data_IF_512988960203
#
_entry.id   IF_512988960203
#
_cell.length_a   1.000
_cell.length_b   1.000
_cell.length_c   1.000
_cell.angle_alpha   90.00
_cell.angle_beta   90.00
_cell.angle_gamma   90.00
#
_symmetry.space_group_name_H-M   'P 1'
#
loop_
_entity.id
_entity.type
_entity.pdbx_description
1 polymer ?
#
# COMPACT_ATOMS: atom_id res chain seq x y z
N UNK A 1 6.84 19.14 6.30
CA UNK A 1 7.92 18.01 5.34
C UNK A 1 7.23 16.68 6.27
N UNK A 2 7.82 15.86 5.29
CA UNK A 2 7.26 14.58 5.91
C UNK A 2 8.51 14.22 6.79
N UNK A 3 8.17 12.99 8.05
CA UNK A 3 8.40 12.30 8.07
C UNK A 3 9.43 11.44 7.74
N UNK A 4 9.17 10.91 6.27
CA UNK A 4 9.44 9.90 6.08
C UNK A 4 10.10 10.21 3.85
N UNK A 5 11.22 9.87 3.95
CA UNK A 5 11.67 9.73 2.54
C UNK A 5 11.50 8.11 2.04
N UNK A 6 10.10 8.84 0.92
CA UNK A 6 9.39 7.54 0.23
C UNK A 6 10.72 7.55 -1.37
N UNK A 7 10.69 6.44 -1.89
CA UNK A 7 10.85 6.20 -3.56
C UNK A 7 10.00 5.25 -3.76
N UNK A 8 9.15 5.33 -4.39
CA UNK A 8 8.12 4.29 -5.15
C UNK A 8 8.40 4.04 -6.72
N UNK A 9 8.31 2.97 -6.86
CA UNK A 9 8.75 2.36 -8.37
C UNK A 9 7.61 1.55 -8.81
N UNK A 10 7.39 1.76 -10.13
CA UNK A 10 6.26 0.75 -10.98
C UNK A 10 7.49 -0.50 -10.76
N UNK A 11 7.26 -1.84 -10.80
CA UNK A 11 8.07 -2.87 -10.65
C UNK A 11 6.96 -4.43 -11.31
N UNK A 12 7.59 -5.59 -11.60
CA UNK A 12 6.86 -6.41 -11.71
C UNK A 12 6.94 -7.25 -10.54
N UNK A 13 5.43 -8.13 -10.36
CA UNK A 13 5.41 -8.73 -9.03
C UNK A 13 6.60 -9.65 -8.61
N UNK A 14 7.18 -10.06 -9.21
CA UNK A 14 8.45 -10.92 -8.96
C UNK A 14 9.70 -9.77 -8.59
N UNK A 15 9.61 -8.69 -9.03
CA UNK A 15 10.65 -7.93 -8.70
C UNK A 15 10.80 -7.53 -7.55
N UNK A 16 9.38 -7.60 -6.44
CA UNK A 16 9.07 -7.29 -5.46
C UNK A 16 10.37 -8.01 -4.60
N UNK A 17 10.59 -7.17 -3.14
CA UNK A 17 11.44 -7.75 -2.12
C UNK A 17 10.66 -8.95 -2.10
N UNK A 18 11.83 -10.16 -2.16
CA UNK A 18 11.14 -12.08 -1.67
C UNK A 18 10.33 -12.10 -0.84
N UNK A 19 10.76 -11.68 0.75
CA UNK A 19 9.77 -11.37 1.52
C UNK A 19 8.59 -10.96 1.68
N UNK A 20 8.41 -9.91 0.36
CA UNK A 20 6.68 -9.32 -0.04
C UNK A 20 6.63 -10.19 -0.62
N UNK A 21 6.76 -10.94 -1.78
CA UNK A 21 6.32 -11.60 -2.69
C UNK A 21 5.66 -13.08 -2.07
N UNK A 22 6.39 -13.53 -0.98
CA UNK A 22 6.12 -14.55 -0.79
C UNK A 22 4.93 -14.46 0.43
N UNK A 23 5.16 -13.10 1.44
CA UNK A 23 4.12 -13.25 2.15
C UNK A 23 2.63 -12.39 1.26
N UNK A 24 2.55 -12.00 0.35
CA UNK A 24 0.81 -11.84 -1.12
C UNK A 24 1.06 -13.06 -1.24
N UNK A 25 2.14 -13.97 -1.86
CA UNK A 25 1.13 -15.93 -2.47
C UNK A 25 0.61 -16.00 -0.95
N UNK A 26 1.63 -16.17 0.14
CA UNK A 26 0.81 -17.09 1.48
C UNK A 26 -0.43 -16.27 2.14
N UNK A 27 -0.96 -15.14 1.39
CA UNK A 27 -1.74 -14.64 2.18
C UNK A 27 -3.19 -14.68 0.98
N UNK A 28 -3.00 -14.78 -0.45
CA UNK A 28 -3.72 -15.45 -1.11
C UNK A 28 -4.20 -16.44 -1.58
N UNK A 29 -3.20 -17.60 -1.06
CA UNK A 29 -3.37 -18.71 -0.41
C UNK A 29 -4.29 -19.20 0.58
N UNK A 30 -4.12 -18.40 1.86
CA UNK A 30 -4.77 -18.27 2.96
C UNK A 30 -6.23 -18.24 2.82
N UNK A 31 -6.47 -16.83 2.46
CA UNK A 31 -7.53 -16.40 2.55
C UNK A 31 -8.30 -16.83 0.89
N UNK A 32 -8.03 -18.09 0.18
CA UNK A 32 -8.63 -18.31 -1.10
C UNK A 32 -8.63 -17.03 -1.85
N UNK A 33 -8.01 -16.25 -2.26
CA UNK A 33 -8.34 -15.02 -3.41
C UNK A 33 -8.43 -15.20 -4.72
N UNK A 34 -8.30 -16.60 -5.02
CA UNK A 34 -7.83 -16.89 -6.66
C UNK A 34 -6.82 -16.65 -7.37
N UNK A 35 -6.70 -16.71 -8.40
CA UNK A 35 -5.65 -15.84 -9.27
C UNK A 35 -5.93 -14.47 -9.51
N UNK A 36 -5.66 -13.56 -8.72
CA UNK A 36 -5.80 -12.11 -8.63
C UNK A 36 -4.98 -11.64 -9.30
N UNK A 37 -3.67 -12.33 -9.43
CA UNK A 37 -2.76 -11.39 -10.12
C UNK A 37 -2.88 -11.54 -11.45
N UNK A 38 -2.91 -12.35 -11.99
CA UNK A 38 -3.25 -12.49 -13.22
C UNK A 38 -3.35 -11.24 -14.28
N UNK A 39 -4.46 -10.53 -13.00
CA UNK A 39 -5.12 -9.43 -13.69
C UNK A 39 -4.06 -7.88 -13.14
N UNK A 40 -3.36 -8.24 -12.96
CA UNK A 40 -2.81 -6.97 -12.57
C UNK A 40 -2.25 -6.18 -13.34
N UNK A 41 -3.21 -4.66 -12.39
CA UNK A 41 -3.01 -3.68 -13.71
C UNK A 41 -2.14 -2.74 -13.19
N UNK A 42 -1.20 -2.78 -12.18
CA UNK A 42 -0.15 -2.26 -11.52
C UNK A 42 0.79 -2.71 -10.14
N UNK A 43 1.65 -2.91 -10.38
CA UNK A 43 2.54 -3.58 -9.22
C UNK A 43 3.48 -2.19 -8.88
N UNK A 44 3.81 -1.17 -7.58
CA UNK A 44 4.67 -0.58 -6.54
C UNK A 44 5.42 -1.86 -5.92
N UNK A 45 6.90 -1.18 -5.74
CA UNK A 45 7.48 -1.03 -4.59
C UNK A 45 7.78 0.48 -3.97
N UNK A 46 7.74 0.64 -2.53
CA UNK A 46 7.88 1.80 -2.05
C UNK A 46 8.87 1.25 -1.04
N UNK A 47 10.04 2.00 -0.98
CA UNK A 47 11.29 2.30 0.22
C UNK A 47 10.79 3.21 0.64
N UNK A 48 10.95 3.45 1.99
CA UNK A 48 10.11 4.23 3.14
C UNK A 48 11.45 4.23 3.92
N UNK A 49 12.13 5.42 4.18
CA UNK A 49 13.13 5.97 4.83
C UNK A 49 12.72 7.22 5.87
N UNK A 50 12.83 6.32 7.62
CA UNK A 50 12.36 7.34 8.42
C UNK A 50 13.96 8.40 8.78
N UNK A 51 13.01 9.94 8.60
CA UNK A 51 14.35 11.41 8.62
C UNK A 51 14.62 11.05 9.82
N UNK A 52 16.05 11.26 10.04
CA UNK A 52 16.31 10.96 11.25
C UNK A 52 16.02 12.22 11.70
N UNK A 53 15.19 12.58 13.30
CA UNK A 53 15.06 13.62 14.16
C UNK A 53 16.03 13.41 15.61
N UNK A 54 17.33 14.16 15.90
CA UNK A 54 17.41 14.15 16.92
C UNK A 54 18.73 13.01 17.24
N UNK A 55 19.13 13.00 18.34
CA UNK A 55 20.51 12.29 18.32
C UNK A 55 19.98 10.81 18.87
N UNK A 56 18.73 10.58 18.72
CA UNK A 56 18.38 9.48 19.90
C UNK A 56 17.20 8.65 18.26
N UNK A 57 17.15 9.04 16.98
CA UNK A 57 16.24 9.32 15.90
C UNK A 57 17.21 7.06 15.33
N UNK A 58 16.78 6.43 15.93
CA UNK A 58 17.02 5.16 15.14
C UNK A 58 16.85 5.10 13.69
N UNK A 59 17.84 4.70 12.87
CA UNK A 59 17.15 4.32 11.70
C UNK A 59 16.44 3.36 11.57
N UNK A 60 15.23 3.70 10.78
CA UNK A 60 14.24 2.67 10.04
C UNK A 60 13.58 3.12 8.78
N UNK A 61 13.50 1.59 8.70
CA UNK A 61 13.26 1.01 6.56
C UNK A 61 11.94 0.34 6.61
N UNK A 62 11.05 1.00 5.77
CA UNK A 62 10.21 0.40 5.29
C UNK A 62 9.75 0.17 3.83
N UNK A 63 9.39 -1.34 3.93
CA UNK A 63 9.83 -1.71 2.31
C UNK A 63 8.04 -1.71 2.10
N UNK A 64 7.38 -1.51 0.92
CA UNK A 64 5.93 -1.75 1.12
C UNK A 64 5.63 -2.39 -0.62
N UNK A 65 5.35 -3.39 -1.03
CA UNK A 65 4.91 -4.00 -2.13
C UNK A 65 3.04 -4.04 -2.35
N UNK A 66 3.01 -3.17 -2.97
CA UNK A 66 1.39 -2.97 -3.50
C UNK A 66 1.19 -3.49 -4.85
N UNK A 67 -0.40 -4.61 -5.53
CA UNK A 67 -0.93 -4.20 -6.40
C UNK A 67 -2.25 -4.32 -6.59
N UNK A 68 -2.22 -3.93 -7.44
CA UNK A 68 -3.73 -3.50 -7.89
C UNK A 68 -4.18 -3.65 -8.82
N UNK A 69 -5.39 -4.43 -9.05
CA UNK A 69 -6.30 -5.13 -9.95
C UNK A 69 -7.86 -4.51 -10.06
N UNK A 70 -8.57 -5.48 -11.03
CA UNK A 70 -9.84 -4.69 -11.35
C UNK A 70 -10.67 -4.63 -10.21
N UNK A 71 -10.64 -5.62 -9.28
CA UNK A 71 -11.00 -5.88 -8.07
C UNK A 71 -10.44 -5.81 -6.71
N UNK A 72 -9.29 -6.21 -6.52
CA UNK A 72 -8.68 -6.47 -5.33
C UNK A 72 -8.12 -5.19 -5.20
N UNK A 73 -7.62 -4.40 -4.48
CA UNK A 73 -5.82 -3.96 -3.78
C UNK A 73 -5.54 -5.15 -2.43
N UNK A 74 -4.13 -5.50 -2.90
CA UNK A 74 -3.45 -6.39 -1.99
C UNK A 74 -2.01 -5.57 -1.85
N UNK A 75 -1.10 -5.68 -0.38
CA UNK A 75 -0.03 -4.97 -0.37
C UNK A 75 0.55 -5.89 0.88
N UNK A 76 1.67 -5.77 0.65
CA UNK A 76 2.80 -6.35 2.19
C UNK A 76 3.62 -5.09 2.25
N UNK A 77 3.92 -4.87 3.92
CA UNK A 77 4.97 -4.17 4.35
C UNK A 77 5.83 -5.01 5.05
N UNK A 78 7.46 -4.98 5.38
CA UNK A 78 8.06 -5.46 5.97
C UNK A 78 9.01 -4.08 6.42
N UNK A 79 10.12 -4.24 6.83
CA UNK A 79 10.88 -3.84 7.52
C UNK A 79 12.20 -4.28 8.76
N UNK A 80 12.89 -2.97 8.87
CA UNK A 80 13.78 -2.74 10.03
C UNK A 80 12.92 -3.55 11.81
N UNK A 81 11.98 -2.69 11.65
CA UNK A 81 11.56 -2.70 12.74
C UNK A 81 9.41 -3.12 12.33
N UNK A 82 9.70 -3.64 11.35
CA UNK A 82 8.22 -4.12 10.92
C UNK A 82 8.17 -5.22 10.24
N UNK A 83 7.10 -6.16 11.17
CA UNK A 83 7.74 -7.72 11.05
C UNK A 83 6.63 -7.53 9.77
N UNK A 84 6.87 -8.27 8.30
CA UNK A 84 6.36 -9.00 7.48
C UNK A 84 4.73 -8.55 7.56
N UNK A 85 3.78 -8.11 6.94
CA UNK A 85 1.99 -8.38 7.20
C UNK A 85 1.73 -7.92 5.92
N UNK A 86 0.64 -8.54 5.75
CA UNK A 86 -0.20 -8.15 4.50
C UNK A 86 -1.64 -7.44 4.61
N UNK A 87 -2.15 -7.16 3.69
CA UNK A 87 -3.07 -6.51 3.91
C UNK A 87 -4.63 -6.73 2.86
N UNK A 88 -5.30 -7.37 2.05
CA UNK A 88 -6.21 -7.11 1.29
C UNK A 88 -7.51 -6.68 1.46
N UNK A 89 -8.14 -5.96 0.53
CA UNK A 89 -9.54 -5.80 0.24
C UNK A 89 -10.15 -5.83 -1.11
N UNK A 90 -11.41 -6.31 -1.40
CA UNK A 90 -11.96 -6.05 -2.39
C UNK A 90 -12.22 -4.53 -2.50
N UNK A 91 -12.25 -3.84 -3.88
CA UNK A 91 -12.00 -2.98 -3.88
C UNK A 91 -13.60 -2.31 -3.50
N UNK A 92 -14.66 -3.07 -4.15
CA UNK A 92 -15.95 -2.65 -3.77
C UNK A 92 -16.41 -2.35 -2.09
N UNK A 93 -15.66 -2.92 -1.22
CA UNK A 93 -15.84 -2.74 0.27
C UNK A 93 -14.91 -1.84 1.20
N UNK A 94 -14.31 -1.41 -0.19
CA UNK A 94 -13.67 0.00 0.72
C UNK A 94 -13.41 1.25 -0.18
N UNK A 95 -13.23 2.35 0.37
CA UNK A 95 -12.59 3.73 -0.17
C UNK A 95 -11.41 4.06 -0.08
N UNK A 96 -11.57 4.69 -1.00
CA UNK A 96 -9.69 5.03 -1.35
C UNK A 96 -9.63 6.67 -1.43
N UNK A 97 -8.96 7.22 -0.31
CA UNK A 97 -8.63 8.84 -0.83
C UNK A 97 -7.34 9.04 -1.19
N UNK A 98 -7.04 9.69 -1.62
CA UNK A 98 -5.86 10.68 -1.49
C UNK A 98 -5.16 11.23 -0.22
N UNK A 99 -4.36 11.00 0.04
CA UNK A 99 -4.10 11.08 1.50
C UNK A 99 -4.08 12.72 1.48
N UNK A 100 -3.67 13.54 0.51
CA UNK A 100 -3.42 15.05 0.39
C UNK A 100 -4.62 15.35 0.66
N UNK A 101 -5.55 15.01 0.60
CA UNK A 101 -7.20 15.09 0.41
C UNK A 101 -7.72 15.47 1.87
N UNK A 102 -7.21 14.60 2.59
CA UNK A 102 -7.41 13.94 4.34
C UNK A 102 -7.22 15.23 5.19
N UNK A 103 -8.14 15.51 6.17
CA UNK A 103 -7.95 16.81 7.22
C UNK A 103 -6.46 16.12 8.00
N UNK A 104 -6.07 14.45 7.86
CA UNK A 104 -4.86 14.36 8.91
C UNK A 104 -3.53 14.96 7.77
N UNK A 105 -3.48 15.26 6.84
CA UNK A 105 -2.48 15.54 5.88
C UNK A 105 -2.17 17.31 6.42
N UNK A 106 -2.95 18.02 6.67
CA UNK A 106 -3.10 19.06 7.79
C UNK A 106 -1.86 18.67 8.74
N UNK A 107 -2.13 17.56 9.43
CA UNK A 107 -1.49 17.64 11.26
C UNK A 107 0.11 16.97 10.65
N UNK A 108 0.27 15.60 9.94
CA UNK A 108 1.35 15.32 9.33
C UNK A 108 1.47 15.11 8.24
N UNK A 109 2.36 16.01 7.42
CA UNK A 109 2.72 15.71 6.09
C UNK A 109 3.32 14.63 5.89
N UNK A 110 2.75 13.41 4.76
CA UNK A 110 3.21 12.88 3.71
C UNK A 110 2.57 12.66 2.70
N UNK A 111 2.75 11.84 1.96
CA UNK A 111 1.99 11.26 0.25
C UNK A 111 1.69 9.93 0.66
N UNK A 112 0.50 9.36 -0.20
CA UNK A 112 -0.07 8.26 -0.25
C UNK A 112 -1.35 7.89 -0.29
N UNK A 113 -1.99 6.75 -0.03
CA UNK A 113 -3.70 6.28 0.25
C UNK A 113 -4.01 6.31 1.50
N UNK A 114 -5.23 7.23 1.85
CA UNK A 114 -6.29 6.19 2.88
C UNK A 114 -6.81 4.87 2.22
N UNK A 115 -6.71 4.07 2.97
CA UNK A 115 -7.83 3.28 2.19
C UNK A 115 -8.68 2.81 4.17
N UNK A 116 -10.20 2.40 3.94
CA UNK A 116 -10.50 2.48 4.99
C UNK A 116 -11.86 1.61 4.35
N UNK A 117 -12.66 0.53 5.20
CA UNK A 117 -13.31 -0.61 5.28
C UNK A 117 -13.14 -1.84 5.36
N UNK A 118 -13.83 -2.88 4.92
CA UNK A 118 -13.52 -4.15 5.03
C UNK A 118 -12.32 -4.73 5.03
N UNK A 119 -11.24 -5.20 5.37
CA UNK A 119 -10.59 -5.55 5.05
C UNK A 119 -10.13 -7.67 5.27
N UNK A 120 -10.14 -8.55 4.49
CA UNK A 120 -10.03 -9.50 4.59
C UNK A 120 -10.01 -10.48 5.58
N UNK A 121 -9.03 -10.27 6.38
CA UNK A 121 -8.73 -10.72 7.76
C UNK A 121 -9.37 -10.01 8.89
N UNK A 122 -10.04 -8.92 8.86
CA UNK A 122 -10.84 -8.21 9.34
C UNK A 122 -12.28 -8.51 9.65
N UNK A 123 -12.74 -8.27 11.12
CA UNK A 123 -14.25 -8.43 11.49
C UNK A 123 -14.94 -7.41 11.24
N UNK A 124 -14.04 -6.10 11.45
CA UNK A 124 -14.54 -4.77 11.66
C UNK A 124 -13.95 -3.93 10.48
N UNK A 125 -14.45 -2.79 10.10
CA UNK A 125 -13.96 -1.76 9.00
C UNK A 125 -12.63 -1.12 10.05
N UNK A 126 -11.90 -1.46 9.36
CA UNK A 126 -10.56 -0.53 9.22
C UNK A 126 -10.08 0.70 8.59
N UNK A 127 -8.97 1.17 8.89
CA UNK A 127 -8.31 2.68 8.39
C UNK A 127 -6.60 2.46 8.52
N UNK A 128 -6.37 1.96 7.28
CA UNK A 128 -4.18 2.34 6.99
C UNK A 128 -4.22 2.85 5.93
N UNK A 129 -3.12 3.09 5.53
CA UNK A 129 -2.33 4.59 4.99
C UNK A 129 -1.34 2.99 4.28
N UNK A 130 -1.18 3.63 3.01
CA UNK A 130 -0.17 3.16 1.90
C UNK A 130 0.67 4.67 1.44
N UNK A 131 1.93 4.34 2.20
CA UNK A 131 2.81 5.99 2.06
C UNK A 131 3.15 5.49 0.77
N UNK A 132 3.36 6.57 0.05
CA UNK A 132 3.91 6.92 -1.92
C UNK A 132 4.77 8.03 -1.47
N UNK A 133 5.86 8.05 -2.44
CA UNK A 133 6.33 9.74 -3.02
C UNK A 133 5.09 9.77 -4.15
N UNK A 134 5.43 11.55 -4.15
CA UNK A 134 5.11 12.41 -5.23
C UNK A 134 5.71 11.99 -6.62
N UNK A 135 6.30 11.26 -7.36
CA UNK A 135 7.01 10.80 -8.06
C UNK A 135 6.25 10.55 -9.16
N UNK A 136 6.48 9.99 -10.64
CA UNK A 136 5.78 9.45 -11.45
C UNK A 136 4.64 8.31 -10.97
N UNK A 137 5.48 7.45 -10.57
CA UNK A 137 4.96 6.04 -10.01
C UNK A 137 4.01 6.31 -9.07
N UNK A 138 4.33 7.01 -7.94
CA UNK A 138 3.80 7.04 -6.84
C UNK A 138 2.46 7.81 -7.48
N UNK A 139 2.31 8.43 -8.40
CA UNK A 139 1.39 9.80 -8.61
C UNK A 139 0.50 8.79 -9.49
N UNK A 140 0.77 8.29 -10.15
CA UNK A 140 0.26 6.89 -11.47
C UNK A 140 -0.69 5.83 -11.03
N UNK A 141 0.31 5.50 -9.35
CA UNK A 141 -0.15 4.22 -8.66
C UNK A 141 -1.98 5.02 -8.15
N UNK A 142 -1.69 6.14 -7.38
CA UNK A 142 -2.60 6.64 -6.66
C UNK A 142 -3.81 6.79 -7.64
N UNK A 143 -4.11 7.19 -8.35
CA UNK A 143 -4.91 7.23 -9.72
C UNK A 143 -5.35 6.40 -10.26
N UNK A 144 -4.72 5.05 -10.49
CA UNK A 144 -4.84 3.53 -10.53
C UNK A 144 -5.87 2.98 -9.92
N UNK A 145 -5.20 3.06 -8.39
CA UNK A 145 -6.16 2.75 -7.20
C UNK A 145 -7.67 3.50 -7.16
N UNK A 146 -7.42 4.28 -6.95
CA UNK A 146 -9.51 5.03 -6.98
C UNK A 146 -9.47 5.17 -7.79
N UNK A 147 -9.30 5.30 -9.16
CA UNK A 147 -10.30 4.81 -10.34
C UNK A 147 -10.89 3.48 -10.50
N UNK A 148 -9.59 2.23 -10.15
CA UNK A 148 -10.61 0.80 -9.38
C UNK A 148 -11.22 0.74 -8.56
N UNK A 149 -11.44 1.75 -7.61
CA UNK A 149 -11.97 1.27 -6.58
C UNK A 149 -13.58 2.25 -7.12
N UNK A 150 -13.62 3.13 -7.83
CA UNK A 150 -14.53 3.59 -8.04
C UNK A 150 -15.42 3.00 -8.70
N UNK A 151 -14.76 2.23 -10.10
CA UNK A 151 -15.33 1.27 -10.89
C UNK A 151 -16.02 -0.02 -10.18
N UNK A 152 -15.00 -0.64 -8.95
CA UNK A 152 -15.95 -1.79 -8.99
C UNK A 152 -16.94 -1.55 -8.06
N UNK A 153 -17.83 -0.34 -7.59
CA UNK A 153 -18.96 0.29 -7.10
C UNK A 153 -19.93 0.66 -8.02
N UNK A 154 -19.57 -0.40 -9.58
CA UNK A 154 -20.65 0.04 -10.77
C UNK A 154 -21.18 -1.16 -10.96
#
# INVERSE_FOLDING_TARGET
MSDWKRTTREVPFESLRPELTQAIRTHIEKYNLGDILSDARMCIQTDSEKIKKGLFGGAEIVYTGAVVTPRWLIWATSGTKTTTAVLSAQLNDIVVQDYAESSFAKLIPDSGLNVSGRFTDGSDNGLTFIGLDDGAAGKQFKQVVIEAAQNAKK
#
